data_IF_207242871907
#
_entry.id   IF_207242871907
#
_cell.length_a   1.000
_cell.length_b   1.000
_cell.length_c   1.000
_cell.angle_alpha   90.00
_cell.angle_beta   90.00
_cell.angle_gamma   90.00
#
_symmetry.space_group_name_H-M   'P 1'
#
loop_
_entity.id
_entity.type
_entity.pdbx_description
1 polymer ?
#
# COMPACT_ATOMS: atom_id res chain seq x y z
N UNK A 1 -29.12 -9.83 -0.14
CA UNK A 1 -28.23 -10.60 0.56
C UNK A 1 -26.67 -10.25 0.51
N UNK A 2 -26.41 -9.70 1.52
CA UNK A 2 -25.38 -9.20 1.46
C UNK A 2 -23.91 -9.69 1.36
N UNK A 3 -23.77 -10.62 0.67
CA UNK A 3 -22.74 -11.80 0.75
C UNK A 3 -21.23 -11.25 0.51
N UNK A 4 -21.63 -10.77 -0.78
CA UNK A 4 -19.92 -9.95 -0.87
C UNK A 4 -19.66 -9.10 -0.01
N UNK A 5 -20.06 -8.52 1.23
CA UNK A 5 -19.55 -7.75 1.76
C UNK A 5 -18.35 -8.50 3.08
N UNK A 6 -19.11 -9.30 3.06
CA UNK A 6 -18.18 -10.51 4.20
C UNK A 6 -17.22 -11.41 3.32
N UNK A 7 -17.70 -11.72 2.15
CA UNK A 7 -16.38 -12.15 1.71
C UNK A 7 -14.71 -11.52 1.41
N UNK A 8 -15.94 -10.48 0.23
CA UNK A 8 -14.20 -8.65 0.80
C UNK A 8 -13.60 -8.90 1.63
N UNK A 9 -13.88 -8.80 2.60
CA UNK A 9 -13.37 -9.00 3.78
C UNK A 9 -12.39 -10.15 4.18
N UNK A 10 -12.94 -11.19 4.39
CA UNK A 10 -12.28 -12.41 4.77
C UNK A 10 -11.10 -12.84 3.56
N UNK A 11 -11.29 -12.07 2.29
CA UNK A 11 -10.34 -12.08 1.58
C UNK A 11 -9.14 -11.47 2.03
N UNK A 12 -9.39 -9.81 1.90
CA UNK A 12 -8.74 -9.11 2.41
C UNK A 12 -7.86 -9.49 3.52
N UNK A 13 -8.46 -10.03 4.57
CA UNK A 13 -7.31 -10.64 5.59
C UNK A 13 -6.49 -11.87 5.04
N UNK A 14 -7.02 -12.78 4.39
CA UNK A 14 -6.20 -14.05 3.71
C UNK A 14 -4.96 -13.37 3.10
N UNK A 15 -5.03 -12.14 1.90
CA UNK A 15 -4.40 -11.27 1.16
C UNK A 15 -3.44 -11.50 1.93
N UNK A 16 -3.57 -10.75 3.43
CA UNK A 16 -2.80 -10.07 4.35
C UNK A 16 -1.49 -10.97 4.76
N UNK A 17 -2.90 -12.36 5.30
CA UNK A 17 -1.43 -13.33 5.91
C UNK A 17 -0.95 -13.66 5.52
N UNK A 18 -1.31 -14.40 3.67
CA UNK A 18 0.20 -15.04 2.43
C UNK A 18 0.90 -13.97 2.45
N UNK A 19 0.74 -12.85 2.10
CA UNK A 19 1.64 -11.38 2.26
C UNK A 19 2.55 -11.66 3.26
N UNK A 20 2.25 -11.92 4.67
CA UNK A 20 2.95 -11.88 5.70
C UNK A 20 4.23 -13.38 5.93
N UNK A 21 3.21 -14.06 5.57
CA UNK A 21 4.17 -15.73 5.35
C UNK A 21 4.53 -15.72 3.88
N UNK A 22 5.28 -14.71 3.25
CA UNK A 22 5.24 -14.73 2.06
C UNK A 22 4.88 -15.86 1.04
N UNK A 23 3.55 -16.05 0.70
CA UNK A 23 3.10 -17.07 0.12
C UNK A 23 2.44 -15.75 -0.68
N UNK A 24 3.43 -15.17 -1.58
CA UNK A 24 2.66 -14.10 -3.08
C UNK A 24 1.72 -14.57 -3.92
N UNK A 25 1.80 -15.65 -4.09
CA UNK A 25 0.75 -16.17 -4.85
C UNK A 25 -0.57 -16.34 -4.44
N UNK A 26 -0.71 -16.88 -3.21
CA UNK A 26 -2.23 -17.26 -2.42
C UNK A 26 -2.46 -15.91 -2.28
N UNK A 27 -2.04 -14.63 -1.83
CA UNK A 27 -1.70 -13.46 -1.26
C UNK A 27 -2.19 -12.51 -1.76
N UNK A 28 -1.60 -12.50 -3.81
CA UNK A 28 -2.29 -11.99 -4.93
C UNK A 28 -3.93 -12.33 -5.16
N UNK A 29 -4.00 -13.75 -5.18
CA UNK A 29 -5.17 -14.46 -5.71
C UNK A 29 -6.35 -13.98 -4.73
N UNK A 30 -6.21 -13.71 -3.33
CA UNK A 30 -7.13 -13.19 -2.45
C UNK A 30 -7.46 -11.39 -2.45
N UNK A 31 -6.21 -11.33 -2.49
CA UNK A 31 -6.39 -9.41 -2.48
C UNK A 31 -7.06 -8.90 -3.82
N UNK A 32 -6.72 -9.51 -5.10
CA UNK A 32 -7.89 -9.61 -6.46
C UNK A 32 -8.85 -9.63 -5.99
N UNK A 33 -9.51 -10.66 -5.41
CA UNK A 33 -10.55 -11.14 -4.90
C UNK A 33 -10.86 -10.18 -4.29
N UNK A 34 -10.62 -9.82 -2.87
CA UNK A 34 -11.15 -8.37 -2.40
C UNK A 34 -10.99 -7.53 -2.98
N UNK A 35 -10.38 -6.73 -3.43
CA UNK A 35 -10.49 -5.44 -4.36
C UNK A 35 -11.51 -5.60 -5.30
N UNK A 36 -12.07 -6.50 -6.25
CA UNK A 36 -12.94 -6.57 -7.09
C UNK A 36 -14.28 -6.62 -6.33
N UNK A 37 -14.53 -7.39 -5.63
CA UNK A 37 -15.75 -6.80 -4.75
C UNK A 37 -15.97 -6.03 -3.71
N UNK A 38 -15.00 -5.61 -3.38
CA UNK A 38 -14.88 -4.10 -2.77
C UNK A 38 -15.56 -3.31 -4.17
N UNK A 39 -14.74 -2.92 -5.00
CA UNK A 39 -15.33 -2.15 -6.23
C UNK A 39 -16.46 -2.28 -6.35
N UNK A 40 -17.14 -3.74 -6.13
CA UNK A 40 -18.70 -4.13 -6.38
C UNK A 40 -19.48 -3.49 -6.26
N UNK A 41 -19.37 -3.41 -4.43
CA UNK A 41 -20.08 -3.07 -3.66
C UNK A 41 -19.77 -1.33 -3.15
N UNK A 42 -18.83 -0.54 -4.00
CA UNK A 42 -18.39 0.52 -3.67
C UNK A 42 -18.12 1.18 -2.46
N UNK A 43 -17.14 0.06 -1.61
CA UNK A 43 -16.38 0.12 -0.65
C UNK A 43 -14.96 0.49 -1.19
N UNK A 44 -14.55 2.14 -1.26
CA UNK A 44 -13.35 2.40 -2.13
C UNK A 44 -12.01 2.49 -0.52
N UNK A 45 -12.48 2.56 0.53
CA UNK A 45 -11.62 2.37 1.57
C UNK A 45 -10.55 1.17 1.63
N UNK A 46 -11.64 0.01 1.29
CA UNK A 46 -11.17 -1.36 1.45
C UNK A 46 -10.68 -1.57 0.06
N UNK A 47 -11.66 -1.11 -1.16
CA UNK A 47 -10.40 -1.52 -2.53
C UNK A 47 -9.14 -0.78 -2.05
N UNK A 48 -8.43 0.05 -1.58
CA UNK A 48 -7.89 0.60 -1.37
C UNK A 48 -6.67 -0.11 -0.35
N UNK A 49 -6.97 -0.92 0.74
CA UNK A 49 -6.32 -1.65 1.38
C UNK A 49 -6.37 -2.76 0.98
N UNK A 50 -7.13 -3.27 -0.45
CA UNK A 50 -6.99 -4.66 -0.95
C UNK A 50 -5.87 -4.35 -1.60
N UNK A 51 -5.51 -3.32 -2.55
CA UNK A 51 -4.52 -2.68 -3.57
C UNK A 51 -3.42 -2.32 -2.88
N UNK A 52 -3.23 -1.71 -1.52
CA UNK A 52 -2.00 -1.74 -1.54
C UNK A 52 -1.48 -3.44 -0.43
N UNK A 53 -2.18 -4.15 -0.53
CA UNK A 53 -1.56 -5.55 -0.22
C UNK A 53 -1.36 -6.35 -1.26
N UNK A 54 -1.79 -6.07 -2.60
CA UNK A 54 -1.17 -6.61 -4.05
C UNK A 54 -0.07 -5.75 -3.96
N UNK A 55 0.20 -4.40 -3.69
CA UNK A 55 1.37 -3.15 -4.08
C UNK A 55 2.35 -4.38 -3.42
N UNK A 56 1.98 -4.70 -1.78
CA UNK A 56 3.45 -5.46 -1.50
C UNK A 56 3.50 -6.63 -1.77
N UNK A 57 2.43 -7.69 -2.34
CA UNK A 57 3.13 -8.52 -2.90
C UNK A 57 4.17 -8.41 -4.23
N UNK A 58 3.29 -8.36 -4.98
CA UNK A 58 4.29 -7.55 -6.21
C UNK A 58 5.52 -7.35 -5.76
N UNK A 59 5.62 -6.14 -5.40
CA UNK A 59 7.15 -5.70 -4.32
C UNK A 59 8.04 -6.44 -3.76
N UNK A 60 7.40 -7.48 -3.31
CA UNK A 60 8.10 -8.64 -2.48
C UNK A 60 8.57 -9.96 -3.29
N UNK A 61 7.90 -9.90 -5.08
CA UNK A 61 8.43 -10.83 -5.69
C UNK A 61 9.37 -10.44 -6.74
N UNK A 62 10.10 -8.36 -6.34
CA UNK A 62 10.66 -7.76 -7.42
C UNK A 62 9.77 -6.92 -8.22
N UNK A 63 8.51 -7.19 -8.43
CA UNK A 63 7.81 -6.84 -9.68
C UNK A 63 7.01 -5.49 -9.46
N UNK A 64 8.16 -4.69 -9.35
CA UNK A 64 8.32 -3.02 -9.34
C UNK A 64 7.05 -2.22 -9.86
N UNK A 65 7.12 -2.46 -11.20
CA UNK A 65 5.96 -1.89 -12.22
C UNK A 65 4.86 -2.15 -11.73
N UNK A 66 4.70 -3.22 -11.21
CA UNK A 66 3.20 -3.69 -10.69
C UNK A 66 2.74 -3.31 -9.65
N UNK A 67 3.47 -3.52 -8.43
CA UNK A 67 3.52 -2.42 -7.16
C UNK A 67 3.35 -1.05 -7.28
N UNK A 68 3.74 -0.38 -8.49
CA UNK A 68 3.68 1.02 -8.37
C UNK A 68 2.45 1.24 -8.59
N UNK A 69 2.10 0.61 -10.00
CA UNK A 69 0.34 0.46 -10.37
C UNK A 69 -0.44 0.74 -9.37
N UNK A 70 -0.44 -0.15 -8.97
CA UNK A 70 -1.75 -0.52 -7.63
C UNK A 70 -1.18 0.15 -6.42
N UNK A 71 -0.21 0.79 -6.62
CA UNK A 71 0.13 1.91 -5.12
C UNK A 71 -0.40 3.34 -5.80
N UNK A 72 -0.57 3.39 -7.24
CA UNK A 72 -1.45 4.87 -7.73
C UNK A 72 -2.98 4.63 -7.89
N UNK A 73 -3.50 2.94 -7.93
CA UNK A 73 -4.86 2.86 -7.88
C UNK A 73 -5.38 3.31 -6.08
N UNK A 74 -4.68 2.46 -5.19
CA UNK A 74 -4.81 2.80 -3.68
C UNK A 74 -5.03 4.52 -3.24
N UNK A 75 -3.60 4.86 -3.91
CA UNK A 75 -3.50 6.83 -3.75
C UNK A 75 -4.83 7.72 -3.87
N UNK A 76 -5.33 7.06 -5.48
CA UNK A 76 -6.48 7.81 -5.98
C UNK A 76 -7.62 7.08 -5.39
N UNK A 77 -7.96 5.93 -4.72
CA UNK A 77 -8.84 6.16 -4.06
C UNK A 77 -8.92 6.50 -2.42
N UNK A 78 -8.08 6.75 -1.84
CA UNK A 78 -7.72 7.17 -0.96
C UNK A 78 -7.81 8.88 -0.95
N UNK A 79 -7.20 9.44 -1.74
CA UNK A 79 -7.66 10.92 -1.89
C UNK A 79 -9.21 11.14 -2.22
N UNK A 80 -9.45 10.88 -3.13
CA UNK A 80 -11.41 10.92 -3.07
C UNK A 80 -11.70 10.45 -1.77
N UNK A 81 -11.26 9.43 -0.61
CA UNK A 81 -12.57 9.38 0.15
C UNK A 81 -12.14 10.61 1.38
N UNK A 82 -13.32 11.07 1.82
CA UNK A 82 -13.04 12.11 2.16
C UNK A 82 -13.39 11.90 3.81
N UNK A 83 -12.55 10.48 4.49
CA UNK A 83 -12.85 9.89 5.72
C UNK A 83 -11.59 9.33 6.40
N UNK A 84 -10.49 8.98 5.98
CA UNK A 84 -9.05 8.83 6.71
C UNK A 84 -7.99 8.75 5.51
N UNK A 85 -7.31 9.81 5.21
CA UNK A 85 -6.14 10.01 4.36
C UNK A 85 -5.22 8.83 5.10
N UNK A 86 -5.16 8.41 5.94
CA UNK A 86 -4.22 7.74 7.18
C UNK A 86 -3.91 6.33 6.32
N UNK A 87 -4.45 5.82 5.82
CA UNK A 87 -4.52 4.36 4.52
C UNK A 87 -3.95 4.96 3.36
N UNK A 88 -3.16 6.31 3.33
CA UNK A 88 -2.19 6.80 2.35
C UNK A 88 -0.85 6.22 2.61
N UNK A 89 -0.73 6.34 3.52
CA UNK A 89 0.81 5.96 4.28
C UNK A 89 1.23 4.70 4.07
N UNK A 90 0.52 3.57 4.00
CA UNK A 90 1.28 2.28 3.72
C UNK A 90 1.40 2.08 2.30
N UNK A 91 0.54 2.90 0.79
CA UNK A 91 0.90 2.65 -0.19
C UNK A 91 2.11 3.31 -0.81
N UNK A 92 2.11 4.47 -0.14
CA UNK A 92 3.50 5.82 -0.67
C UNK A 92 4.39 5.08 0.00
N UNK A 93 4.67 4.73 1.01
CA UNK A 93 5.60 3.79 1.60
C UNK A 93 6.41 2.77 0.28
N UNK A 94 5.25 1.81 -0.39
CA UNK A 94 5.80 0.61 -0.93
C UNK A 94 6.21 1.71 -2.25
N UNK A 95 5.07 2.54 -2.76
CA UNK A 95 5.58 3.45 -3.94
C UNK A 95 6.88 3.62 -3.94
N UNK A 96 7.47 4.59 -3.07
CA UNK A 96 8.38 4.96 -2.66
C UNK A 96 9.81 3.87 -2.88
N UNK A 97 9.41 2.98 -2.25
CA UNK A 97 10.67 2.12 -2.00
C UNK A 97 10.72 1.18 -3.78
N UNK A 98 9.54 1.29 -4.32
CA UNK A 98 9.26 0.40 -6.06
C UNK A 98 10.26 1.19 -6.89
N UNK A 99 9.57 2.63 -6.29
CA UNK A 99 10.51 3.60 -7.57
C UNK A 99 11.82 3.82 -7.34
N UNK A 100 12.37 3.42 -6.34
CA UNK A 100 14.10 3.59 -5.96
C UNK A 100 14.63 2.45 -6.72
N UNK A 101 13.63 1.08 -5.97
CA UNK A 101 14.43 0.09 -7.00
C UNK A 101 14.28 0.53 -8.49
N UNK A 102 13.80 0.97 -8.93
CA UNK A 102 13.94 1.23 -10.70
C UNK A 102 14.14 2.69 -10.88
N UNK A 103 15.39 3.43 -9.93
CA UNK A 103 16.83 3.67 -10.28
C UNK A 103 15.49 5.67 -10.66
N UNK A 104 14.03 5.73 -10.55
CA UNK A 104 13.92 7.01 -10.72
C UNK A 104 13.97 8.09 -9.21
N UNK A 105 14.74 8.60 -9.23
CA UNK A 105 15.38 9.04 -7.85
C UNK A 105 14.52 10.34 -7.40
N UNK A 106 14.02 10.96 -8.33
CA UNK A 106 12.64 11.94 -7.88
C UNK A 106 11.73 12.13 -7.29
N UNK A 107 11.36 11.13 -7.53
CA UNK A 107 9.77 10.40 -7.33
C UNK A 107 9.30 9.92 -5.86
N UNK A 108 10.11 9.32 -5.13
CA UNK A 108 10.04 8.90 -4.08
C UNK A 108 10.33 9.42 -3.00
N UNK A 109 10.91 10.89 -2.98
CA UNK A 109 11.25 11.50 -1.57
C UNK A 109 10.06 11.84 -1.13
N UNK A 110 9.07 12.84 -2.32
CA UNK A 110 7.93 12.77 -2.08
C UNK A 110 6.82 12.10 -1.24
N UNK A 111 7.03 10.99 -1.96
CA UNK A 111 5.93 9.85 -1.24
C UNK A 111 6.42 9.28 0.02
N UNK A 112 7.74 9.53 0.74
CA UNK A 112 8.55 9.26 1.79
C UNK A 112 7.82 10.39 2.73
N UNK A 113 8.40 11.56 1.91
CA UNK A 113 7.89 12.47 3.09
C UNK A 113 6.51 12.57 3.22
N UNK A 114 5.40 12.38 2.63
CA UNK A 114 3.88 12.47 2.73
C UNK A 114 3.61 11.07 3.46
N UNK A 115 4.09 9.81 3.12
CA UNK A 115 3.88 9.22 4.48
C UNK A 115 4.21 9.16 6.08
N UNK A 116 5.53 9.90 5.88
CA UNK A 116 6.11 10.44 7.36
C UNK A 116 5.42 11.30 8.00
N UNK A 117 4.45 11.86 6.98
CA UNK A 117 4.14 13.14 7.85
C UNK A 117 2.74 12.59 8.37
N UNK A 118 1.93 11.84 7.94
CA UNK A 118 0.69 11.38 8.26
C UNK A 118 1.15 10.29 9.25
N UNK A 119 1.92 9.48 9.57
CA UNK A 119 2.20 8.86 10.14
C UNK A 119 3.06 9.22 11.81
N UNK A 120 3.44 10.66 11.45
CA UNK A 120 3.37 11.50 12.58
C UNK A 120 2.56 12.13 12.97
N UNK A 121 0.96 12.77 12.69
CA UNK A 121 0.27 13.20 13.00
C UNK A 121 -0.74 12.24 13.57
N UNK A 122 -0.58 11.21 13.45
CA UNK A 122 -1.52 9.82 14.09
C UNK A 122 -0.48 9.98 15.28
N UNK A 123 0.45 9.72 15.77
CA UNK A 123 1.60 9.54 16.93
C UNK A 123 1.99 8.24 16.69
N UNK A 124 2.36 7.88 15.70
CA UNK A 124 2.99 6.31 14.90
C UNK A 124 4.08 6.81 14.76
N UNK A 125 5.12 7.45 15.71
CA UNK A 125 6.64 7.77 15.67
C UNK A 125 7.24 6.59 15.36
N UNK A 126 6.92 5.52 15.48
CA UNK A 126 8.01 4.36 15.08
C UNK A 126 8.04 4.53 13.69
N UNK A 127 6.80 4.36 12.53
CA UNK A 127 6.68 4.37 11.38
C UNK A 127 7.77 5.20 10.76
N UNK A 128 6.95 6.62 11.28
CA UNK A 128 7.24 8.26 10.51
C UNK A 128 9.47 7.64 11.09
N UNK A 129 9.16 7.62 12.10
CA UNK A 129 11.01 7.38 12.47
C UNK A 129 11.64 6.08 11.23
N UNK A 130 11.66 5.40 11.42
CA UNK A 130 12.04 4.02 9.91
C UNK A 130 11.83 4.78 8.39
N UNK A 131 11.19 6.26 8.36
CA UNK A 131 10.65 6.42 6.98
C UNK A 131 11.93 7.60 7.25
N UNK A 132 12.17 8.23 8.05
CA UNK A 132 12.74 9.34 8.48
C UNK A 132 14.22 8.53 8.34
N UNK A 133 14.52 7.42 8.90
CA UNK A 133 16.17 7.15 9.13
C UNK A 133 15.98 6.15 7.88
N UNK A 134 15.59 5.81 6.43
CA UNK A 134 15.76 5.61 5.24
C UNK A 134 15.67 6.77 4.37
N UNK A 135 15.45 7.64 4.31
CA UNK A 135 15.56 9.16 4.16
C UNK A 135 17.62 9.62 4.23
N UNK A 136 17.69 10.05 5.52
CA UNK A 136 18.57 10.27 6.06
C UNK A 136 19.87 9.50 5.59
N UNK A 137 19.81 7.88 5.58
CA UNK A 137 20.63 7.36 5.28
C UNK A 137 21.36 7.44 3.92
N UNK A 138 20.33 8.13 2.93
CA UNK A 138 20.36 8.28 1.37
C UNK A 138 20.61 9.78 1.20
N UNK A 139 20.36 11.31 1.73
CA UNK A 139 20.96 12.22 2.27
C UNK A 139 22.56 12.11 2.15
N UNK A 140 23.08 11.02 2.57
CA UNK A 140 24.44 10.99 2.86
C UNK A 140 25.55 10.71 2.21
N UNK A 141 24.78 9.47 1.32
CA UNK A 141 25.37 8.97 -0.04
C UNK A 141 25.26 9.85 -1.31
N UNK A 142 25.25 11.13 -1.44
CA UNK A 142 25.51 11.97 -2.23
C UNK A 142 26.82 12.78 -2.06
#
# INVERSE_FOLDING_TARGET
>A
MDTGRWEAIVDGMFAKVYADSGDHGKAIEHGESSARLRHWIGDSDGEAYALTALAHCWQGLGEHDRAIAHCWQAIALGRASLGNQDDLAPPLAVLAVSLHHLGRIHEPLACWREAAAIYAERGLDTDAAAIRRHLRQRAMTV
#
